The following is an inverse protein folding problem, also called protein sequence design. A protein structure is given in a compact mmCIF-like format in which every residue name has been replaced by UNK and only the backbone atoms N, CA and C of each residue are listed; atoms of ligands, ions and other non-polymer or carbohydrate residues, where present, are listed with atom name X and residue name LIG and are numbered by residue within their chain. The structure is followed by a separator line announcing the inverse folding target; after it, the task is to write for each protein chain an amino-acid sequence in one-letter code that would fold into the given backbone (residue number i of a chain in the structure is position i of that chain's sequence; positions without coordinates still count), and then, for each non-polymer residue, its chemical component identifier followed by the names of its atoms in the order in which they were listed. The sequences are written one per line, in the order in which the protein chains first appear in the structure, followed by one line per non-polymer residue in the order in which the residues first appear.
data_IF_738724557347
#
_entry.id   IF_738724557347
#
_cell.length_a   1.000
_cell.length_b   1.000
_cell.length_c   1.000
_cell.angle_alpha   90.00
_cell.angle_beta   90.00
_cell.angle_gamma   90.00
#
_symmetry.space_group_name_H-M   'P 1'
#
loop_
_entity.id
_entity.type
_entity.pdbx_description
1 polymer ?
#
# COMPACT_ATOMS: atom_id res chain seq x y z
N UNK A 1 25.64 -3.41 -40.25
CA UNK A 1 25.59 -2.50 -38.87
C UNK A 1 26.44 -2.43 -37.90
N UNK A 2 27.42 -1.48 -37.49
CA UNK A 2 28.59 -1.88 -37.09
C UNK A 2 27.83 -2.50 -35.38
N UNK A 3 28.78 -3.11 -34.75
CA UNK A 3 28.62 -2.99 -33.19
C UNK A 3 28.76 -1.62 -32.19
N UNK A 4 29.91 -0.83 -32.69
CA UNK A 4 29.69 0.17 -32.33
C UNK A 4 28.50 1.67 -32.43
N UNK A 5 27.81 1.44 -33.93
CA UNK A 5 26.79 1.91 -33.93
C UNK A 5 25.61 1.55 -32.92
N UNK A 6 25.67 0.15 -32.97
CA UNK A 6 24.34 -0.18 -31.91
C UNK A 6 24.50 -0.26 -30.60
N UNK A 7 26.01 -0.14 -30.22
CA UNK A 7 26.36 0.36 -28.63
C UNK A 7 25.58 1.74 -28.29
N UNK A 8 26.17 3.12 -29.67
CA UNK A 8 25.78 4.30 -29.31
C UNK A 8 24.43 4.63 -29.32
N UNK A 9 23.44 3.61 -29.89
CA UNK A 9 22.11 3.83 -29.75
C UNK A 9 21.46 3.33 -28.64
N UNK A 10 22.19 2.04 -27.93
CA UNK A 10 21.44 1.58 -26.90
C UNK A 10 22.32 3.01 -25.43
N UNK A 11 22.69 3.08 -25.67
CA UNK A 11 23.58 4.25 -24.79
C UNK A 11 22.78 5.44 -24.59
N UNK A 12 22.38 6.08 -25.77
CA UNK A 12 21.27 6.86 -25.91
C UNK A 12 19.89 6.49 -25.64
N UNK A 13 19.28 5.79 -26.02
CA UNK A 13 17.94 5.09 -25.33
C UNK A 13 17.99 4.61 -23.56
N UNK A 14 19.42 4.43 -23.52
CA UNK A 14 19.15 4.21 -21.52
C UNK A 14 19.27 5.16 -20.83
N UNK A 15 20.08 6.11 -21.74
CA UNK A 15 20.14 7.91 -21.49
C UNK A 15 18.81 8.36 -20.50
N UNK A 16 17.46 8.53 -21.95
CA UNK A 16 16.17 8.76 -22.26
C UNK A 16 15.67 8.15 -21.40
N UNK A 17 15.67 6.26 -21.07
CA UNK A 17 15.05 5.95 -19.91
C UNK A 17 15.00 6.32 -18.54
N UNK A 18 16.76 6.83 -18.18
CA UNK A 18 17.18 7.32 -17.06
C UNK A 18 16.34 8.23 -16.74
N UNK A 19 16.56 9.54 -17.53
CA UNK A 19 15.68 10.77 -17.60
C UNK A 19 14.03 10.79 -17.10
N UNK A 20 13.80 9.89 -18.08
CA UNK A 20 11.67 9.56 -18.04
C UNK A 20 11.39 9.26 -16.70
N UNK A 21 12.51 8.33 -16.28
CA UNK A 21 12.27 7.19 -15.15
C UNK A 21 12.64 8.90 -13.54
N UNK A 22 13.58 9.54 -13.80
CA UNK A 22 13.47 10.72 -13.00
C UNK A 22 12.52 11.56 -12.70
N UNK A 23 12.12 12.13 -13.94
CA UNK A 23 11.01 12.80 -14.24
C UNK A 23 9.25 12.42 -13.85
N UNK A 24 9.56 10.84 -14.08
CA UNK A 24 7.97 10.30 -13.68
C UNK A 24 8.25 10.28 -12.17
N UNK A 25 9.48 9.95 -11.27
CA UNK A 25 9.97 9.86 -9.93
C UNK A 25 9.14 11.52 -9.49
N UNK A 26 10.12 12.34 -9.64
CA UNK A 26 9.72 14.10 -9.74
C UNK A 26 8.61 14.27 -9.25
N UNK A 27 7.64 14.14 -10.61
CA UNK A 27 6.34 13.87 -10.34
C UNK A 27 4.94 13.56 -9.77
N UNK A 28 5.39 12.35 -9.62
CA UNK A 28 4.55 11.30 -8.65
C UNK A 28 4.82 11.80 -6.90
N UNK A 29 6.44 12.09 -6.72
CA UNK A 29 6.87 12.52 -5.31
C UNK A 29 6.20 14.10 -4.93
N UNK A 30 6.25 15.16 -5.97
CA UNK A 30 5.19 15.95 -6.20
C UNK A 30 3.91 16.10 -5.93
N UNK A 31 2.99 14.90 -6.05
CA UNK A 31 1.62 14.85 -6.14
C UNK A 31 1.15 14.30 -4.71
N UNK A 32 2.36 13.47 -4.13
CA UNK A 32 2.43 12.90 -2.96
C UNK A 32 2.30 14.14 -2.14
N UNK A 33 3.48 14.78 -1.68
CA UNK A 33 3.55 15.70 -1.01
C UNK A 33 2.29 16.79 -1.11
N UNK A 34 1.63 16.58 -2.05
CA UNK A 34 0.31 17.67 -2.48
C UNK A 34 -1.08 16.82 -1.60
N UNK A 35 -1.14 15.62 -1.71
CA UNK A 35 -1.77 15.12 -1.14
C UNK A 35 -1.26 15.33 0.70
N UNK A 36 -0.20 14.99 1.28
CA UNK A 36 0.13 15.22 2.20
C UNK A 36 0.00 16.49 3.22
N UNK A 37 0.06 17.39 2.66
CA UNK A 37 0.07 18.93 2.92
C UNK A 37 -1.48 19.65 2.71
N UNK A 38 -2.54 19.08 1.85
CA UNK A 38 -3.99 19.08 1.69
C UNK A 38 -4.68 18.87 3.02
N UNK A 39 -4.33 17.41 3.20
CA UNK A 39 -4.57 16.66 4.79
C UNK A 39 -4.35 17.59 6.07
N UNK A 40 -2.55 17.91 5.82
CA UNK A 40 -2.77 18.56 6.87
C UNK A 40 -3.19 19.80 7.54
N UNK A 41 -3.10 20.84 6.05
CA UNK A 41 -4.25 21.87 6.32
C UNK A 41 -5.75 21.52 6.29
N UNK A 42 -6.25 20.81 6.19
CA UNK A 42 -7.72 20.19 6.27
C UNK A 42 -7.56 19.40 8.43
N UNK A 43 -6.65 19.26 8.38
CA UNK A 43 -6.35 18.79 10.21
C UNK A 43 -6.71 19.89 10.47
N UNK A 44 -6.14 20.92 10.73
CA UNK A 44 -5.73 22.34 10.73
C UNK A 44 -6.40 23.15 11.06
N UNK A 45 -7.58 23.11 10.23
CA UNK A 45 -8.87 23.67 10.09
C UNK A 45 -9.81 22.83 10.32
N UNK A 46 -9.87 21.78 11.31
CA UNK A 46 -10.67 21.09 11.45
C UNK A 46 -12.48 21.45 11.17
N UNK A 47 -12.03 21.20 9.87
CA UNK A 47 -13.44 21.13 8.75
C UNK A 47 -13.06 20.53 7.47
N UNK A 48 -13.55 19.43 7.21
CA UNK A 48 -13.99 18.45 6.00
C UNK A 48 -15.22 19.15 5.20
N UNK A 49 -14.53 20.61 4.47
CA UNK A 49 -15.12 21.29 4.00
C UNK A 49 -15.63 20.70 2.14
N UNK A 50 -16.49 20.56 1.93
CA UNK A 50 -16.65 19.96 0.34
C UNK A 50 -15.32 20.54 -0.71
N UNK A 51 -14.69 21.44 -0.61
CA UNK A 51 -13.56 21.43 -1.11
C UNK A 51 -12.63 20.91 -1.28
N UNK A 52 -12.16 20.30 0.01
CA UNK A 52 -11.17 19.07 0.38
C UNK A 52 -11.33 18.10 -0.21
N UNK A 53 -12.40 17.47 0.28
CA UNK A 53 -13.35 16.61 -0.95
C UNK A 53 -13.14 16.37 -2.45
N UNK A 54 -13.22 16.99 -2.94
CA UNK A 54 -12.76 17.37 -4.05
C UNK A 54 -11.57 17.49 -4.81
N UNK A 55 -10.85 18.25 -4.15
CA UNK A 55 -9.68 18.80 -4.16
C UNK A 55 -8.41 17.19 -4.23
N UNK A 56 -8.85 16.51 -2.65
CA UNK A 56 -8.40 15.03 -2.82
C UNK A 56 -8.77 14.08 -3.26
N UNK A 57 -9.65 13.73 -3.90
CA UNK A 57 -10.51 13.13 -5.12
C UNK A 57 -9.42 13.05 -6.35
N UNK A 58 -9.55 14.31 -6.65
CA UNK A 58 -8.54 15.05 -7.58
C UNK A 58 -6.96 14.15 -7.40
N UNK A 59 -6.59 15.00 -6.61
CA UNK A 59 -5.52 14.52 -6.05
C UNK A 59 -4.61 12.85 -5.68
N UNK A 60 -5.95 12.44 -5.36
CA UNK A 60 -5.47 10.54 -5.61
C UNK A 60 -6.10 9.66 -6.94
N UNK A 61 -6.74 10.34 -7.61
CA UNK A 61 -6.96 10.08 -8.97
C UNK A 61 -5.66 9.87 -9.68
N UNK A 62 -4.93 10.99 -9.91
CA UNK A 62 -3.95 11.16 -10.43
C UNK A 62 -2.56 10.10 -9.91
N UNK A 63 -2.49 10.35 -8.17
CA UNK A 63 -1.56 9.59 -7.39
C UNK A 63 -1.95 7.87 -8.37
N UNK A 64 -3.24 7.46 -8.19
CA UNK A 64 -3.05 6.25 -8.57
C UNK A 64 -3.10 5.26 -10.22
N UNK A 65 -2.95 7.16 -11.03
CA UNK A 65 -2.73 7.05 -12.22
C UNK A 65 -1.34 6.45 -12.85
N UNK A 66 -0.66 7.54 -11.80
CA UNK A 66 1.11 7.54 -11.13
C UNK A 66 1.22 6.08 -11.23
N UNK A 67 0.98 5.81 -10.09
CA UNK A 67 1.09 4.26 -9.71
C UNK A 67 1.19 3.20 -10.49
N UNK A 68 -0.12 3.03 -11.28
CA UNK A 68 -0.86 2.13 -12.21
C UNK A 68 0.40 1.92 -13.18
N UNK A 69 0.56 3.06 -13.71
CA UNK A 69 1.78 3.58 -15.21
C UNK A 69 3.48 2.68 -14.48
N UNK A 70 3.90 3.08 -13.27
CA UNK A 70 4.88 2.79 -12.36
C UNK A 70 4.95 0.95 -12.61
N UNK A 71 3.81 0.45 -11.82
CA UNK A 71 3.56 -0.83 -11.96
C UNK A 71 3.26 -2.11 -13.34
N UNK A 72 3.10 -0.81 -14.28
CA UNK A 72 3.00 -1.41 -15.91
C UNK A 72 4.22 -1.81 -16.58
N UNK A 73 5.55 -1.12 -15.88
CA UNK A 73 7.25 -1.40 -16.22
C UNK A 73 7.52 -2.74 -15.92
N UNK A 74 6.77 -3.46 -14.99
CA UNK A 74 7.47 -4.48 -14.21
C UNK A 74 6.57 -5.25 -14.32
N UNK A 75 7.12 -6.71 -15.77
CA UNK A 75 6.73 -7.62 -15.93
C UNK A 75 6.78 -8.69 -14.92
N UNK A 76 5.74 -8.78 -13.90
CA UNK A 76 5.72 -10.25 -12.84
C UNK A 76 4.99 -10.72 -13.32
N UNK A 77 5.50 -12.58 -12.88
CA UNK A 77 4.62 -13.38 -13.27
C UNK A 77 3.47 -12.83 -11.92
N UNK A 78 2.03 -13.96 -11.94
CA UNK A 78 1.50 -13.94 -11.09
C UNK A 78 1.11 -14.29 -9.35
N UNK A 79 2.76 -15.42 -9.45
CA UNK A 79 3.43 -15.59 -8.24
C UNK A 79 3.92 -14.73 -7.47
N UNK A 80 4.18 -13.42 -7.87
CA UNK A 80 4.60 -12.57 -7.19
C UNK A 80 3.81 -11.20 -6.96
N UNK A 81 2.75 -11.50 -7.10
CA UNK A 81 1.41 -10.40 -7.29
C UNK A 81 0.69 -10.99 -5.79
N UNK A 82 0.88 -10.37 -4.45
CA UNK A 82 -0.30 -10.85 -3.67
C UNK A 82 -1.11 -9.60 -3.26
N UNK A 83 -2.56 -9.66 -3.55
CA UNK A 83 -3.32 -8.60 -3.64
C UNK A 83 -3.74 -7.93 -2.13
N UNK A 84 -3.83 -6.83 -2.11
CA UNK A 84 -4.26 -6.45 -0.50
C UNK A 84 -5.42 -6.81 -0.65
N UNK A 85 -6.07 -7.35 0.72
CA UNK A 85 -7.18 -7.24 1.11
C UNK A 85 -7.99 -5.98 1.42
N UNK A 86 -9.35 -6.04 0.51
CA UNK A 86 -10.50 -5.00 0.29
C UNK A 86 -11.16 -4.87 1.06
N UNK A 87 -11.11 -5.72 2.33
CA UNK A 87 -12.17 -5.29 3.66
C UNK A 87 -11.12 -6.09 5.10
N UNK A 88 -11.49 -5.34 5.90
CA UNK A 88 -11.07 -5.84 7.41
C UNK A 88 -11.79 -6.57 7.88
N UNK A 89 -11.42 -7.62 8.08
CA UNK A 89 -12.32 -8.59 9.27
C UNK A 89 -12.59 -8.31 10.83
N UNK A 90 -13.81 -8.04 10.79
CA UNK A 90 -14.03 -8.17 12.57
C UNK A 90 -13.82 -9.01 13.85
N UNK A 91 -12.71 -8.67 14.45
CA UNK A 91 -12.11 -10.01 15.96
C UNK A 91 -13.21 -10.75 16.34
N UNK A 92 -15.14 -9.57 16.29
CA UNK A 92 -15.72 -10.40 16.99
C UNK A 92 -16.51 -11.33 16.69
N UNK A 93 -16.85 -11.51 14.95
CA UNK A 93 -17.50 -11.80 13.89
C UNK A 93 -16.88 -12.95 13.52
N UNK A 94 -15.69 -12.76 12.79
CA UNK A 94 -14.92 -13.82 11.94
C UNK A 94 -13.23 -13.37 12.49
N UNK A 95 -13.00 -14.20 13.78
CA UNK A 95 -11.86 -14.09 14.14
C UNK A 95 -10.44 -15.52 13.83
N UNK A 96 -11.13 -15.84 12.75
CA UNK A 96 -10.41 -17.06 12.37
C UNK A 96 -9.79 -16.45 10.61
N UNK A 97 -10.21 -15.12 10.41
CA UNK A 97 -10.07 -14.45 8.92
C UNK A 97 -8.77 -13.57 9.59
N UNK A 98 -8.85 -13.37 10.81
CA UNK A 98 -6.91 -12.74 11.70
C UNK A 98 -6.00 -13.40 11.86
N UNK A 99 -4.84 -12.98 11.42
CA UNK A 99 -3.86 -13.84 11.68
C UNK A 99 -3.36 -13.97 12.93
N UNK A 100 -2.98 -15.17 13.66
CA UNK A 100 -2.40 -15.37 14.86
C UNK A 100 -1.35 -14.61 15.34
N UNK A 101 -1.06 -14.67 16.22
CA UNK A 101 0.47 -14.51 17.08
C UNK A 101 1.27 -15.29 16.57
N UNK A 102 2.43 -14.39 16.23
CA UNK A 102 3.84 -15.32 15.97
C UNK A 102 3.60 -15.80 14.89
N UNK A 103 2.73 -15.47 13.81
CA UNK A 103 2.40 -15.94 12.67
C UNK A 103 3.16 -15.27 11.56
N UNK A 104 4.10 -15.24 11.17
CA UNK A 104 5.24 -14.92 9.66
C UNK A 104 4.31 -14.18 8.48
N UNK A 105 4.50 -12.88 8.54
CA UNK A 105 3.33 -11.96 7.45
C UNK A 105 4.30 -11.24 6.81
N UNK A 106 4.18 -10.52 5.92
CA UNK A 106 4.52 -9.36 5.02
C UNK A 106 3.99 -8.13 5.65
N UNK A 107 4.39 -7.58 6.04
CA UNK A 107 3.71 -6.23 7.11
C UNK A 107 5.06 -4.87 6.15
N UNK A 108 3.68 -4.05 5.85
CA UNK A 108 4.12 -2.45 5.17
C UNK A 108 4.61 -1.66 6.42
N UNK A 109 5.84 -1.42 5.86
CA UNK A 109 6.95 -0.46 7.16
C UNK A 109 6.64 0.78 7.29
N UNK A 110 6.25 1.48 8.55
CA UNK A 110 5.90 2.98 8.62
C UNK A 110 6.65 3.71 8.14
N UNK A 111 6.12 4.60 7.56
CA UNK A 111 6.43 5.46 6.58
C UNK A 111 7.28 5.08 5.55
N UNK A 112 7.20 3.67 4.83
CA UNK A 112 7.59 3.44 2.93
C UNK A 112 6.23 2.71 2.68
N UNK A 113 6.44 2.17 1.07
CA UNK A 113 5.76 1.58 0.65
C UNK A 113 5.92 0.04 0.31
N UNK A 114 6.81 -0.12 1.48
CA UNK A 114 8.05 -1.57 1.07
C UNK A 114 7.33 -2.30 2.11
N UNK A 115 7.43 -3.72 1.35
CA UNK A 115 6.93 -4.71 2.43
C UNK A 115 7.65 -5.64 3.19
N UNK A 116 7.83 -5.77 4.08
CA UNK A 116 8.94 -6.87 5.25
C UNK A 116 8.16 -8.17 5.79
N UNK A 117 8.88 -8.99 6.16
CA UNK A 117 9.17 -10.35 6.34
C UNK A 117 8.85 -9.35 8.43
N UNK A 118 7.50 -10.24 9.03
CA UNK A 118 7.70 -9.55 10.50
C UNK A 118 6.68 -10.77 10.68
N UNK A 119 6.72 -10.50 11.99
CA UNK A 119 5.52 -11.84 13.07
C UNK A 119 4.32 -10.91 14.00
N UNK A 120 3.46 -11.70 13.73
CA UNK A 120 1.98 -10.85 14.42
C UNK A 120 2.77 -11.01 15.78
N UNK A 121 2.63 -9.49 16.31
CA UNK A 121 2.88 -9.61 17.95
C UNK A 121 1.53 -9.71 18.84
N UNK A 122 0.51 -8.75 18.38
CA UNK A 122 -0.86 -9.23 18.95
C UNK A 122 -1.80 -8.83 17.90
N UNK A 123 -2.79 -9.49 17.36
CA UNK A 123 -4.00 -9.67 17.01
C UNK A 123 -4.83 -8.45 17.52
N UNK A 124 -5.72 -7.88 16.46
CA UNK A 124 -6.67 -6.93 16.87
C UNK A 124 -7.53 -7.76 17.78
N UNK A 125 -7.98 -6.92 18.93
CA UNK A 125 -8.95 -7.60 20.19
C UNK A 125 -10.67 -6.97 19.85
N UNK A 126 -10.98 -5.90 19.05
CA UNK A 126 -11.69 -5.23 19.27
C UNK A 126 -12.09 -4.43 17.91
N UNK A 127 -13.02 -3.95 17.56
CA UNK A 127 -13.94 -3.07 16.63
C UNK A 127 -13.64 -1.79 17.35
N UNK A 128 -12.76 -1.19 17.53
CA UNK A 128 -11.87 0.46 17.89
C UNK A 128 -12.52 1.14 16.66
N UNK A 129 -13.85 2.32 16.86
CA UNK A 129 -14.11 3.33 16.04
C UNK A 129 -12.76 3.89 15.57
N UNK A 130 -11.69 3.81 16.01
CA UNK A 130 -10.31 4.00 15.62
C UNK A 130 -9.38 3.00 16.02
N UNK A 131 -9.20 2.34 14.52
CA UNK A 131 -8.68 1.55 14.07
C UNK A 131 -7.58 1.56 14.68
N UNK A 132 -6.85 0.18 15.71
CA UNK A 132 -5.62 0.42 16.24
C UNK A 132 -5.70 -1.25 15.19
N UNK A 133 -4.24 -1.47 14.25
CA UNK A 133 -3.90 -2.19 13.36
C UNK A 133 -3.63 -3.65 14.23
N UNK A 134 -3.38 -5.00 14.03
CA UNK A 134 -2.58 -5.71 14.56
C UNK A 134 -1.40 -4.81 15.16
N UNK A 135 -0.50 -5.33 15.80
CA UNK A 135 0.32 -5.07 16.44
C UNK A 135 1.85 -6.13 15.92
N UNK A 136 2.79 -5.82 15.07
CA UNK A 136 3.86 -6.66 14.66
C UNK A 136 5.31 -6.31 14.84
N UNK A 137 6.13 -7.20 15.28
CA UNK A 137 7.45 -7.18 15.12
C UNK A 137 8.47 -7.24 13.97
N UNK A 138 9.01 -6.38 13.15
CA UNK A 138 9.91 -6.30 12.34
C UNK A 138 11.25 -7.36 12.41
N UNK A 139 11.33 -7.91 11.14
CA UNK A 139 12.29 -8.94 11.02
C UNK A 139 13.22 -7.90 9.71
N UNK A 140 13.01 -6.78 9.74
CA UNK A 140 14.00 -5.82 8.97
C UNK A 140 15.50 -6.09 9.56
N UNK A 141 16.82 -6.02 8.50
CA UNK A 141 18.16 -6.91 9.19
C UNK A 141 18.67 -5.08 9.77
N UNK A 142 19.24 -5.22 10.79
CA UNK A 142 19.63 -3.47 11.02
C UNK A 142 18.97 -2.41 11.87
N UNK A 143 17.57 -2.75 12.33
CA UNK A 143 16.22 -1.92 13.08
C UNK A 143 16.25 -3.14 14.36
N UNK A 144 15.71 -1.97 15.21
CA UNK A 144 15.75 -2.72 16.52
C UNK A 144 14.39 -3.07 15.99
N UNK A 145 13.91 -4.61 17.06
CA UNK A 145 12.49 -5.25 17.00
C UNK A 145 11.17 -3.83 17.40
N UNK A 146 10.74 -3.33 16.58
CA UNK A 146 9.80 -2.37 16.64
C UNK A 146 8.54 -3.01 16.64
N UNK A 147 7.95 -2.34 17.26
CA UNK A 147 6.16 -3.02 17.28
C UNK A 147 5.58 -2.01 16.94
N UNK A 148 4.95 -2.03 15.29
CA UNK A 148 4.07 -0.95 14.94
C UNK A 148 3.17 -1.77 14.65
N UNK A 149 2.26 -0.58 13.91
CA UNK A 149 1.12 -1.03 13.77
C UNK A 149 0.43 -1.24 12.09
N UNK A 150 0.67 -2.51 11.07
CA UNK A 150 0.86 -2.75 9.66
C UNK A 150 -0.59 -1.84 9.22
N UNK A 151 -0.65 -1.32 7.68
CA UNK A 151 -1.84 -0.95 7.64
C UNK A 151 -2.95 -2.01 6.91
N UNK A 152 -2.10 -3.24 6.64
CA UNK A 152 -3.20 -4.37 6.50
C UNK A 152 -3.52 -5.64 7.47
N UNK A 153 -4.22 -5.66 8.16
CA UNK A 153 -4.55 -6.84 9.01
C UNK A 153 -5.64 -7.98 9.06
N UNK A 154 -5.85 -8.52 7.89
CA UNK A 154 -6.35 -9.58 7.64
C UNK A 154 -6.14 -10.54 6.45
N UNK A 155 -5.94 -11.89 7.03
CA UNK A 155 -6.02 -13.09 6.06
C UNK A 155 -6.51 -13.48 5.02
N UNK A 156 -5.76 -13.78 3.76
CA UNK A 156 -6.38 -14.55 2.24
C UNK A 156 -7.00 -15.54 2.71
N UNK A 157 -8.29 -15.29 2.02
CA UNK A 157 -9.19 -16.50 1.90
C UNK A 157 -8.11 -17.15 0.77
N UNK A 158 -8.11 -18.16 0.94
CA UNK A 158 -7.22 -19.14 -0.11
C UNK A 158 -9.04 -19.73 -0.92
N UNK A 159 -8.78 -19.46 -2.27
CA UNK A 159 -10.55 -19.78 -2.64
C UNK A 159 -11.14 -20.89 -2.66
N UNK A 160 -12.41 -21.16 -2.56
CA UNK A 160 -13.50 -21.89 -2.18
C UNK A 160 -15.10 -21.59 -1.97
N UNK A 161 -15.46 -21.47 -2.80
CA UNK A 161 -16.77 -21.62 -2.83
C UNK A 161 -18.14 -21.05 -1.78
N UNK A 162 -18.88 -20.39 -3.02
CA UNK A 162 -20.66 -19.77 -3.03
C UNK A 162 -20.25 -18.70 -2.22
N UNK A 163 -21.37 -17.63 -2.90
CA UNK A 163 -22.65 -17.30 -3.04
C UNK A 163 -22.99 -16.35 -1.96
N UNK A 164 -22.91 -14.84 -2.25
CA UNK A 164 -24.13 -14.08 -2.03
C UNK A 164 -24.68 -14.12 -0.75
N UNK A 165 -23.94 -13.34 0.78
CA UNK A 165 -23.85 -12.57 1.37
C UNK A 165 -24.11 -11.37 1.82
N UNK A 166 -25.01 -10.28 0.85
CA UNK A 166 -24.70 -8.85 1.80
C UNK A 166 -24.87 -8.54 2.93
N UNK A 167 -23.75 -8.52 3.74
CA UNK A 167 -24.11 -8.49 5.21
C UNK A 167 -23.21 -7.28 5.99
N UNK A 168 -23.56 -6.72 7.03
CA UNK A 168 -22.65 -5.57 7.80
C UNK A 168 -21.20 -6.05 7.84
N UNK A 169 -20.75 -6.82 7.91
CA UNK A 169 -19.27 -7.59 8.50
C UNK A 169 -17.97 -7.49 7.58
N UNK A 170 -18.09 -6.58 6.74
CA UNK A 170 -16.77 -6.16 6.06
C UNK A 170 -16.91 -4.47 5.66
N UNK A 171 -15.66 -3.58 6.61
CA UNK A 171 -15.72 -2.33 6.51
C UNK A 171 -14.79 -2.34 4.99
N UNK A 172 -15.00 -1.28 4.33
CA UNK A 172 -14.15 -0.99 3.38
C UNK A 172 -12.84 -0.73 3.81
N UNK A 173 -11.57 -0.58 3.27
CA UNK A 173 -10.59 -0.34 4.12
C UNK A 173 -10.14 1.37 3.27
N UNK A 174 -11.17 1.88 2.30
CA UNK A 174 -11.26 3.27 2.00
C UNK A 174 -12.44 3.88 2.53
#
# INVERSE_FOLDING_TARGET
MSADTKIAELLTELHQLIKQTQEERSRSEHNLLNIQKTHERMQTENKTSPYYRTKLRGLYTTAKADAEAECRRHTLSRRRIIPLPQWKANPETDPEALFSKDQLVLALYPQTTCFYRALIHTPPHRVSGSARPARVRSLAPGRPAEVFTPLASTRWPVSGADGAVQNRRYRPLL
#
